data_IF_655905851123
#
_entry.id   IF_655905851123
#
_cell.length_a   1.000
_cell.length_b   1.000
_cell.length_c   1.000
_cell.angle_alpha   90.00
_cell.angle_beta   90.00
_cell.angle_gamma   90.00
#
_symmetry.space_group_name_H-M   'P 1'
#
loop_
_entity.id
_entity.type
_entity.pdbx_description
1 polymer ?
#
# COMPACT_ATOMS: atom_id res chain seq x y z
N UNK A 1 17.73 8.63 13.98
CA UNK A 1 19.14 7.81 14.27
C UNK A 1 19.47 7.29 15.77
N UNK A 2 18.75 7.51 16.70
CA UNK A 2 18.93 6.98 17.84
C UNK A 2 18.62 5.74 17.63
N UNK A 3 17.42 5.53 17.27
CA UNK A 3 16.60 4.11 17.57
C UNK A 3 17.25 2.99 16.60
N UNK A 4 17.93 3.65 15.42
CA UNK A 4 18.96 2.39 14.77
C UNK A 4 19.99 2.26 15.49
N UNK A 5 20.44 2.95 16.52
CA UNK A 5 21.71 2.67 17.36
C UNK A 5 21.32 2.06 18.64
N UNK A 6 20.08 2.18 18.88
CA UNK A 6 19.44 0.97 19.58
C UNK A 6 19.48 -0.42 19.05
N UNK A 7 18.75 -0.56 18.09
CA UNK A 7 18.29 -1.97 17.60
C UNK A 7 19.77 -2.55 16.88
N UNK A 8 20.80 -1.71 16.86
CA UNK A 8 21.91 -2.09 15.70
C UNK A 8 23.40 -1.10 16.25
N UNK A 9 23.56 -1.13 17.46
CA UNK A 9 25.10 -0.50 18.07
C UNK A 9 25.98 0.12 17.07
N UNK A 10 26.43 -0.87 16.16
CA UNK A 10 27.06 -0.41 15.29
C UNK A 10 26.85 1.00 14.76
N UNK A 11 25.55 1.38 14.56
CA UNK A 11 25.19 2.31 14.19
C UNK A 11 25.86 3.91 14.63
N UNK A 12 26.49 3.63 15.78
CA UNK A 12 27.41 4.73 16.84
C UNK A 12 28.59 5.49 16.02
N UNK A 13 28.88 4.60 15.18
CA UNK A 13 30.17 5.06 14.27
C UNK A 13 29.58 5.49 13.32
N UNK A 14 28.47 5.40 12.56
CA UNK A 14 28.65 5.82 11.10
C UNK A 14 28.25 7.28 11.21
N UNK A 15 28.34 7.83 9.68
CA UNK A 15 28.27 8.91 10.05
C UNK A 15 26.64 9.06 8.62
N UNK A 16 26.23 10.10 9.16
CA UNK A 16 24.72 10.48 8.11
C UNK A 16 25.53 11.11 7.17
N UNK A 17 25.16 10.43 5.92
CA UNK A 17 25.43 10.63 4.50
C UNK A 17 24.68 11.09 3.77
N UNK A 18 23.03 11.43 4.25
CA UNK A 18 22.67 11.55 3.37
C UNK A 18 20.68 11.47 3.88
N UNK A 19 19.99 12.50 4.27
CA UNK A 19 18.47 12.18 4.29
C UNK A 19 17.62 12.90 3.21
N UNK A 20 16.92 12.41 2.45
CA UNK A 20 15.75 12.71 1.80
C UNK A 20 14.34 12.07 1.50
N UNK A 21 13.59 12.82 1.31
CA UNK A 21 12.21 12.62 1.63
C UNK A 21 11.05 12.02 0.19
N UNK A 22 10.28 12.07 0.24
CA UNK A 22 9.93 11.36 -1.54
C UNK A 22 8.23 11.78 -1.17
N UNK A 23 7.21 11.66 -2.43
CA UNK A 23 6.37 12.44 -2.29
C UNK A 23 5.68 10.34 -2.46
N UNK A 24 4.39 10.18 -1.29
CA UNK A 24 3.70 9.18 -1.66
C UNK A 24 1.97 9.55 -1.88
N UNK A 25 1.13 8.36 -2.73
CA UNK A 25 0.15 8.77 -2.54
C UNK A 25 -0.82 8.23 -1.49
N UNK A 26 -2.46 9.12 -1.38
CA UNK A 26 -3.24 8.11 -0.48
C UNK A 26 -4.20 8.70 -1.06
N UNK A 27 -5.16 7.67 -0.78
CA UNK A 27 -6.86 7.54 -0.98
C UNK A 27 -7.22 7.67 0.07
N UNK A 28 -8.37 8.78 -0.10
CA UNK A 28 -9.39 9.10 1.06
C UNK A 28 -9.58 8.18 2.33
N UNK A 29 -9.69 7.40 2.02
CA UNK A 29 -9.98 6.05 3.06
C UNK A 29 -8.43 5.42 3.69
N UNK A 30 -7.73 5.97 3.05
CA UNK A 30 -5.94 5.80 3.13
C UNK A 30 -5.70 4.28 3.18
N UNK A 31 -6.27 3.37 1.74
CA UNK A 31 -6.26 2.21 2.11
C UNK A 31 -6.12 2.14 0.78
N UNK A 32 -5.18 1.09 -0.41
CA UNK A 32 -4.87 1.28 -1.69
C UNK A 32 -6.56 0.42 -2.20
N UNK A 33 -6.11 0.80 -4.08
CA UNK A 33 -7.08 0.54 -4.75
C UNK A 33 -6.35 -0.62 -5.67
N UNK A 34 -7.14 -1.52 -5.76
CA UNK A 34 -6.53 -3.07 -5.81
C UNK A 34 -7.62 -4.02 -6.89
N UNK A 35 -7.33 -4.16 -7.88
CA UNK A 35 -8.14 -4.87 -8.72
C UNK A 35 -8.89 -4.49 -9.84
N UNK A 36 -9.71 -4.55 -11.04
CA UNK A 36 -10.66 -4.03 -11.65
C UNK A 36 -11.11 -2.86 -11.70
N UNK A 37 -10.52 -2.46 -12.73
CA UNK A 37 -11.70 -1.15 -13.66
C UNK A 37 -12.81 -1.76 -14.12
N UNK A 38 -14.05 -0.67 -14.34
CA UNK A 38 -15.04 -0.43 -16.02
C UNK A 38 -14.81 -0.79 -17.01
N UNK A 39 -13.08 -0.62 -17.33
CA UNK A 39 -12.70 -0.59 -18.46
C UNK A 39 -11.86 -2.22 -18.32
N UNK A 40 -12.37 -2.91 -19.96
CA UNK A 40 -11.77 -4.47 -19.83
C UNK A 40 -10.40 -4.05 -20.05
N UNK A 41 -9.57 -5.04 -19.11
CA UNK A 41 -8.52 -5.41 -19.25
C UNK A 41 -7.77 -4.64 -18.88
N UNK A 42 -8.12 -3.31 -18.37
CA UNK A 42 -7.42 -2.40 -17.21
C UNK A 42 -7.58 -2.72 -15.43
N UNK A 43 -6.36 -2.75 -15.15
CA UNK A 43 -6.62 -3.22 -13.96
C UNK A 43 -5.66 -2.25 -13.00
N UNK A 44 -6.28 -2.02 -11.42
CA UNK A 44 -5.63 -0.88 -10.74
C UNK A 44 -4.63 -1.46 -9.45
N UNK A 45 -3.77 -1.31 -9.29
CA UNK A 45 -2.69 -1.38 -7.80
C UNK A 45 -1.96 -0.78 -7.64
N UNK A 46 -2.78 0.88 -6.46
CA UNK A 46 -2.43 2.21 -6.87
C UNK A 46 -2.72 2.79 -5.43
N UNK A 47 -2.34 3.86 -4.70
CA UNK A 47 -2.79 4.33 -3.29
C UNK A 47 -2.38 3.83 -2.81
N UNK A 48 -1.23 3.22 -2.12
CA UNK A 48 -0.50 2.96 -1.36
C UNK A 48 0.29 3.40 -0.04
N UNK A 49 -0.07 4.39 -0.35
CA UNK A 49 0.98 5.00 0.89
C UNK A 49 2.18 4.99 0.92
N UNK A 50 2.46 4.61 2.24
CA UNK A 50 3.88 4.35 2.80
C UNK A 50 4.25 2.50 2.98
N UNK A 51 2.77 2.12 2.65
CA UNK A 51 2.57 0.60 2.91
C UNK A 51 3.07 0.07 1.78
N UNK A 52 3.46 -0.09 0.45
CA UNK A 52 3.63 -0.43 -1.12
C UNK A 52 4.71 -1.40 -0.93
N UNK A 53 6.01 -0.60 -0.27
CA UNK A 53 7.13 -1.84 -1.02
C UNK A 53 6.75 -2.80 0.53
N UNK A 54 6.57 -3.14 1.60
CA UNK A 54 6.60 -4.28 2.61
C UNK A 54 5.23 -5.49 1.75
N UNK A 55 3.96 -4.79 1.22
CA UNK A 55 3.34 -5.61 0.60
C UNK A 55 3.32 -6.04 -0.72
N UNK A 56 4.12 -5.85 -1.32
CA UNK A 56 4.72 -6.39 -2.88
C UNK A 56 4.92 -7.81 -3.42
N UNK A 57 5.54 -8.87 -2.30
CA UNK A 57 5.30 -10.50 -2.58
C UNK A 57 3.35 -10.28 -2.59
N UNK A 58 3.29 -10.08 -1.42
CA UNK A 58 1.98 -11.04 -1.30
C UNK A 58 0.99 -10.14 -2.35
N UNK A 59 0.99 -8.74 -2.43
CA UNK A 59 0.15 -8.29 -3.42
C UNK A 59 0.33 -8.57 -4.85
N UNK A 60 1.60 -8.59 -5.30
CA UNK A 60 2.08 -9.53 -6.82
C UNK A 60 1.35 -10.83 -6.59
N UNK A 61 1.15 -11.40 -5.42
CA UNK A 61 0.59 -12.71 -5.76
C UNK A 61 -1.30 -12.65 -5.96
N UNK A 62 -1.69 -11.99 -5.05
CA UNK A 62 -3.19 -12.02 -5.66
C UNK A 62 -3.48 -11.11 -6.72
N UNK A 63 -2.62 -9.80 -7.20
CA UNK A 63 -2.93 -9.22 -8.87
C UNK A 63 -2.94 -10.53 -9.34
N UNK A 64 -1.65 -11.63 -9.74
CA UNK A 64 -1.96 -12.38 -10.64
C UNK A 64 -3.04 -13.19 -10.85
N UNK A 65 -3.22 -13.53 -9.19
CA UNK A 65 -4.83 -14.29 -9.14
C UNK A 65 -6.12 -13.65 -10.18
N UNK A 66 -5.92 -12.35 -9.34
CA UNK A 66 -7.07 -11.47 -10.14
C UNK A 66 -6.88 -11.42 -11.54
N UNK A 67 -5.83 -11.34 -12.23
CA UNK A 67 -5.61 -10.90 -13.27
C UNK A 67 -5.95 -11.90 -14.22
N UNK A 68 -5.17 -13.37 -13.71
CA UNK A 68 -5.62 -14.68 -14.35
C UNK A 68 -6.92 -15.23 -14.69
N UNK A 69 -7.90 -14.95 -13.43
CA UNK A 69 -9.34 -15.32 -13.26
C UNK A 69 -10.70 -14.12 -13.93
N UNK A 70 -9.85 -13.04 -13.66
CA UNK A 70 -10.46 -11.82 -14.16
C UNK A 70 -11.60 -11.66 -12.96
N UNK A 71 -11.35 -12.02 -11.32
CA UNK A 71 -11.99 -11.55 -10.37
C UNK A 71 -11.50 -11.35 -9.38
N UNK A 72 -11.67 -10.13 -8.51
CA UNK A 72 -10.88 -9.93 -7.34
C UNK A 72 -10.54 -11.36 -6.67
N UNK A 73 -9.42 -11.17 -6.22
CA UNK A 73 -9.31 -12.29 -4.89
C UNK A 73 -9.80 -11.81 -3.76
N UNK A 74 -10.44 -13.01 -2.58
CA UNK A 74 -10.51 -12.75 -1.78
C UNK A 74 -10.13 -11.73 -0.89
N UNK A 75 -8.60 -11.83 -0.87
CA UNK A 75 -8.37 -10.60 0.33
C UNK A 75 -7.66 -9.75 -0.24
N UNK A 76 -8.04 -8.95 -1.71
CA UNK A 76 -7.80 -7.78 -2.36
C UNK A 76 -9.56 -7.08 -2.89
N UNK A 77 -10.45 -7.86 -2.22
CA UNK A 77 -12.01 -7.45 -2.74
C UNK A 77 -12.62 -6.53 -2.19
N UNK A 78 -12.08 -6.50 -1.05
CA UNK A 78 -12.72 -5.07 -0.20
C UNK A 78 -11.86 -3.80 -0.29
N UNK A 79 -10.92 -4.10 -0.94
CA UNK A 79 -10.04 -2.74 -1.90
C UNK A 79 -10.26 -1.94 -3.26
N UNK A 80 -11.57 -2.22 -3.63
CA UNK A 80 -12.24 -2.09 -4.85
C UNK A 80 -12.31 -0.97 -5.31
N UNK A 81 -12.19 -0.09 -6.75
CA UNK A 81 -12.35 0.87 -6.39
C UNK A 81 -13.93 1.94 -6.45
N UNK A 82 -14.95 0.61 -6.85
CA UNK A 82 -16.12 1.41 -6.69
C UNK A 82 -16.44 1.51 -5.44
N UNK A 83 -15.83 0.89 -4.53
CA UNK A 83 -16.16 2.32 -2.78
C UNK A 83 -16.02 3.26 -2.68
N UNK A 84 -15.43 4.01 -3.76
CA UNK A 84 -15.35 5.43 -3.57
C UNK A 84 -17.28 6.00 -4.37
N UNK A 85 -17.69 5.09 -4.51
CA UNK A 85 -18.85 5.28 -5.20
C UNK A 85 -20.06 4.60 -4.11
N UNK A 86 -20.07 3.57 -3.83
CA UNK A 86 -21.01 2.95 -3.58
C UNK A 86 -20.73 3.80 -1.52
N UNK A 87 -19.95 3.68 -1.49
CA UNK A 87 -19.38 4.36 0.49
C UNK A 87 -18.86 3.35 1.06
N UNK A 88 -18.52 1.96 0.23
CA UNK A 88 -18.16 1.22 1.64
C UNK A 88 -16.37 0.88 1.39
N UNK A 89 -15.67 2.20 1.92
CA UNK A 89 -14.47 2.68 2.59
C UNK A 89 -14.15 1.13 3.43
N UNK A 90 -12.55 1.23 3.28
CA UNK A 90 -12.08 0.71 4.43
C UNK A 90 -12.03 1.49 5.44
N UNK A 91 -12.24 0.58 6.69
CA UNK A 91 -12.12 1.49 8.14
C UNK A 91 -10.98 0.79 8.92
N UNK A 92 -9.94 1.22 8.71
CA UNK A 92 -8.25 0.57 9.08
C UNK A 92 -7.74 1.77 9.90
N UNK A 93 -8.10 1.16 11.30
CA UNK A 93 -7.56 1.70 12.34
C UNK A 93 -6.57 2.28 12.43
N UNK A 94 -5.78 3.66 12.26
CA UNK A 94 -4.34 4.00 12.05
C UNK A 94 -3.86 4.00 10.96
N UNK A 95 -4.76 3.90 9.43
CA UNK A 95 -4.05 3.84 8.97
C UNK A 95 -3.88 5.51 8.17
N UNK A 96 -4.83 6.07 8.38
CA UNK A 96 -4.61 7.57 8.27
C UNK A 96 -3.48 8.23 9.28
N UNK A 97 -3.01 7.57 10.12
CA UNK A 97 -1.68 8.08 10.90
C UNK A 97 -0.30 7.60 10.60
N UNK A 98 -0.55 6.11 9.96
CA UNK A 98 0.52 5.95 9.05
C UNK A 98 1.05 6.36 8.03
N UNK A 99 -0.24 7.19 7.18
CA UNK A 99 -0.36 7.90 5.85
C UNK A 99 0.19 9.10 6.03
N UNK A 100 0.31 9.30 7.10
CA UNK A 100 1.18 11.06 7.18
C UNK A 100 2.68 11.18 8.24
#
# INVERSE_FOLDING_TARGET
MAAAVELFPIFARAHLLRTWGGIVDVTPDASPIIGRTPYRNLYLNCGWGTGGFKATPGIGWCMADTIARDEPHPYVAPFNLDRFVTGALVDEHGAAAVAH
#
